data_IF_960123307140
#
_entry.id   IF_960123307140
#
_cell.length_a   1.000
_cell.length_b   1.000
_cell.length_c   1.000
_cell.angle_alpha   90.00
_cell.angle_beta   90.00
_cell.angle_gamma   90.00
#
_symmetry.space_group_name_H-M   'P 1'
#
loop_
_entity.id
_entity.type
_entity.pdbx_description
1 polymer ?
#
# COMPACT_ATOMS: atom_id res chain seq x y z
N UNK A 1 -3.98 -13.57 -5.89
CA UNK A 1 -4.31 -12.09 -5.08
C UNK A 1 -2.95 -11.92 -4.41
N UNK A 2 -1.83 -10.63 -4.94
CA UNK A 2 -0.78 -10.01 -4.94
C UNK A 2 -1.00 -9.40 -3.80
N UNK A 3 -0.63 -9.08 -2.63
CA UNK A 3 -0.56 -7.85 -1.67
C UNK A 3 1.18 -7.36 -0.98
N UNK A 4 0.74 -6.47 -1.71
CA UNK A 4 2.26 -5.21 -0.92
C UNK A 4 1.69 -4.45 -0.03
N UNK A 5 2.22 -3.82 1.47
CA UNK A 5 2.14 -3.63 2.39
C UNK A 5 2.78 -2.94 3.29
N UNK A 6 3.97 -1.21 2.38
CA UNK A 6 5.11 -0.80 2.85
C UNK A 6 4.66 0.21 3.99
N UNK A 7 5.56 0.44 4.76
CA UNK A 7 5.20 1.54 5.73
C UNK A 7 6.68 2.35 6.12
N UNK A 8 6.94 3.36 5.75
CA UNK A 8 8.02 4.00 5.38
C UNK A 8 8.27 5.02 6.66
N UNK A 9 9.16 5.27 7.02
CA UNK A 9 9.15 5.98 8.65
C UNK A 9 10.64 6.53 8.37
N UNK A 10 10.92 7.90 8.74
CA UNK A 10 11.93 9.39 9.02
C UNK A 10 12.39 9.15 7.33
N UNK A 11 13.66 8.71 7.30
CA UNK A 11 14.47 9.13 5.96
C UNK A 11 14.53 7.87 5.17
N UNK A 12 13.57 6.88 5.43
CA UNK A 12 12.92 5.45 4.73
C UNK A 12 13.05 5.44 3.10
N UNK A 13 13.05 4.96 2.45
CA UNK A 13 13.02 5.19 0.71
C UNK A 13 12.89 3.66 0.47
N UNK A 14 11.52 3.25 -0.61
CA UNK A 14 11.44 2.26 -1.02
C UNK A 14 10.54 2.93 -2.18
N UNK A 15 11.00 1.53 -2.89
CA UNK A 15 10.58 1.54 -4.74
C UNK A 15 10.02 -0.09 -4.69
N UNK A 16 8.58 -0.15 -4.63
CA UNK A 16 7.55 -1.10 -5.00
C UNK A 16 7.41 -1.87 -6.58
N UNK A 17 8.50 -2.86 -7.14
CA UNK A 17 8.21 -3.21 -8.43
C UNK A 17 7.24 -4.04 -8.67
N UNK A 18 6.18 -3.78 -9.46
CA UNK A 18 5.36 -5.23 -9.67
C UNK A 18 5.21 -5.73 -11.17
N UNK A 19 5.07 -6.86 -11.42
CA UNK A 19 4.65 -7.33 -13.06
C UNK A 19 3.56 -8.35 -13.01
N UNK A 20 2.49 -7.68 -13.66
CA UNK A 20 1.54 -8.75 -14.10
C UNK A 20 0.99 -9.17 -15.38
N UNK A 21 1.12 -10.60 -15.44
CA UNK A 21 0.81 -10.66 -16.75
C UNK A 21 -0.81 -11.71 -17.01
N UNK A 22 -1.98 -10.95 -17.88
CA UNK A 22 -3.00 -12.04 -18.21
C UNK A 22 -2.47 -12.90 -19.87
N UNK A 23 -1.87 -13.28 -19.95
CA UNK A 23 -1.25 -14.32 -21.43
C UNK A 23 -1.78 -15.32 -21.57
N UNK A 24 -3.24 -15.74 -21.11
CA UNK A 24 -3.64 -16.94 -21.15
C UNK A 24 -5.37 -16.65 -20.98
N UNK A 25 -5.78 -17.81 -21.74
CA UNK A 25 -7.52 -18.10 -21.53
C UNK A 25 -7.76 -18.20 -20.41
N UNK A 26 -8.77 -17.23 -19.20
CA UNK A 26 -8.83 -17.47 -18.06
C UNK A 26 -8.55 -16.99 -17.59
N UNK A 27 -7.35 -16.66 -17.34
CA UNK A 27 -6.14 -15.89 -16.63
C UNK A 27 -7.11 -14.94 -15.68
N UNK A 28 -6.84 -14.73 -14.33
CA UNK A 28 -6.77 -14.33 -13.37
C UNK A 28 -5.89 -13.58 -12.34
N UNK A 29 -6.15 -12.33 -12.49
CA UNK A 29 -5.07 -10.99 -11.44
C UNK A 29 -5.36 -10.36 -10.48
N UNK A 30 -5.05 -10.15 -9.41
CA UNK A 30 -4.84 -8.81 -8.52
C UNK A 30 -3.87 -8.77 -7.81
N UNK A 31 -3.45 -7.63 -8.07
CA UNK A 31 -2.81 -6.84 -7.26
C UNK A 31 -2.91 -6.09 -6.20
N UNK A 32 -3.34 -6.35 -5.26
CA UNK A 32 -3.53 -4.75 -4.22
C UNK A 32 -2.41 -4.40 -3.33
N UNK A 33 -2.17 -2.88 -3.47
CA UNK A 33 -0.60 -1.87 -2.97
C UNK A 33 -0.78 -1.32 -1.95
N UNK A 34 -0.17 -1.11 -0.69
CA UNK A 34 -0.83 0.24 0.05
C UNK A 34 0.60 0.40 0.52
N UNK A 35 1.20 1.76 0.68
CA UNK A 35 2.24 2.38 0.51
C UNK A 35 2.73 3.93 1.25
N UNK A 36 2.47 3.80 3.13
CA UNK A 36 2.23 4.86 3.83
C UNK A 36 3.85 5.61 3.82
N UNK A 37 3.57 6.29 4.28
CA UNK A 37 5.21 7.34 4.26
C UNK A 37 4.78 8.60 5.92
N UNK A 38 5.46 8.42 6.87
CA UNK A 38 5.46 8.67 8.20
C UNK A 38 6.79 9.63 8.42
N UNK A 39 6.76 10.47 7.73
CA UNK A 39 8.36 11.55 8.45
C UNK A 39 8.51 12.20 6.48
N UNK A 40 8.85 13.78 7.02
CA UNK A 40 8.96 14.56 6.11
C UNK A 40 10.44 14.30 5.39
N UNK A 41 11.48 13.56 5.14
CA UNK A 41 11.88 12.94 4.20
C UNK A 41 11.86 11.57 3.55
N UNK A 42 11.19 10.76 3.88
CA UNK A 42 10.20 9.30 3.96
C UNK A 42 9.63 9.47 2.21
N UNK A 43 10.27 8.40 1.64
CA UNK A 43 9.80 8.35 -0.23
C UNK A 43 9.28 7.07 -0.45
N UNK A 44 8.20 6.76 -0.92
CA UNK A 44 7.49 5.81 -1.62
C UNK A 44 7.16 5.94 -2.79
N UNK A 45 8.04 4.58 -3.86
CA UNK A 45 7.26 5.09 -5.17
C UNK A 45 6.78 3.38 -5.45
N UNK A 46 6.10 3.44 -6.12
CA UNK A 46 5.23 2.14 -7.35
C UNK A 46 5.73 2.20 -8.32
N UNK A 47 6.37 1.42 -8.68
CA UNK A 47 6.42 1.37 -10.66
C UNK A 47 5.18 -0.07 -11.09
N UNK A 48 4.15 -0.21 -11.12
CA UNK A 48 3.31 -1.57 -11.80
C UNK A 48 3.38 -1.49 -13.08
N UNK A 49 3.13 -2.59 -13.69
CA UNK A 49 3.26 -3.37 -14.98
C UNK A 49 2.39 -4.40 -15.34
N UNK A 50 1.18 -3.98 -16.50
CA UNK A 50 0.71 -4.78 -16.50
C UNK A 50 -0.15 -5.17 -17.64
N UNK A 51 -0.10 -5.80 -18.21
CA UNK A 51 -0.19 -6.74 -19.46
C UNK A 51 -0.98 -7.56 -19.46
N UNK A 52 -2.13 -7.44 -20.29
CA UNK A 52 -2.97 -8.47 -20.55
C UNK A 52 -3.06 -8.72 -22.39
N UNK A 53 -2.96 -9.79 -23.05
CA UNK A 53 -2.24 -10.75 -24.00
C UNK A 53 -3.92 -11.57 -24.69
N UNK A 54 -4.43 -12.06 -23.65
CA UNK A 54 -5.45 -12.97 -24.13
C UNK A 54 -7.30 -11.99 -23.87
N UNK A 55 -8.06 -12.24 -24.59
CA UNK A 55 -9.17 -11.28 -24.67
C UNK A 55 -10.14 -12.12 -23.63
N UNK A 56 -10.14 -12.91 -23.45
CA UNK A 56 -10.82 -13.80 -21.76
C UNK A 56 -9.79 -13.80 -20.35
N UNK A 57 -8.57 -13.21 -20.15
CA UNK A 57 -8.06 -12.71 -19.50
C UNK A 57 -8.46 -11.38 -18.06
N UNK A 58 -8.56 -11.72 -17.02
CA UNK A 58 -8.92 -10.48 -16.38
C UNK A 58 -7.31 -10.18 -15.56
N UNK A 59 -7.03 -9.18 -15.25
CA UNK A 59 -6.28 -8.71 -14.31
C UNK A 59 -6.53 -7.56 -13.71
N UNK A 60 -6.38 -7.27 -12.39
CA UNK A 60 -6.52 -6.02 -11.46
C UNK A 60 -5.35 -5.38 -10.82
N UNK A 61 -5.52 -4.07 -10.61
CA UNK A 61 -4.76 -3.60 -9.98
C UNK A 61 -4.68 -1.94 -8.68
N UNK A 62 -5.02 -2.70 -7.72
CA UNK A 62 -5.28 -1.48 -7.07
C UNK A 62 -3.95 -0.92 -6.25
N UNK A 63 -3.77 0.74 -6.37
CA UNK A 63 -2.42 1.06 -5.49
C UNK A 63 -2.87 2.40 -4.62
N UNK A 64 -2.62 2.28 -3.23
CA UNK A 64 -2.70 3.71 -2.61
C UNK A 64 -1.78 3.63 -1.73
N UNK A 65 -1.04 5.47 -2.55
CA UNK A 65 0.33 5.76 -1.86
C UNK A 65 0.07 7.23 -1.10
N UNK A 66 0.56 7.75 -0.14
CA UNK A 66 -0.07 8.56 0.91
C UNK A 66 0.71 8.55 2.45
N UNK A 67 0.55 9.51 2.85
CA UNK A 67 1.26 10.03 4.11
C UNK A 67 0.42 9.53 5.26
N UNK A 68 0.40 9.11 6.47
CA UNK A 68 -0.23 8.75 7.79
C UNK A 68 -1.83 9.93 7.57
N UNK A 69 -2.95 9.76 8.01
CA UNK A 69 -4.64 10.83 8.10
C UNK A 69 -4.11 10.94 9.52
N UNK A 70 -3.77 12.21 9.55
CA UNK A 70 -3.71 13.14 10.92
C UNK A 70 -4.84 13.12 11.67
N UNK A 71 -5.77 13.02 10.73
CA UNK A 71 -7.16 12.45 11.90
C UNK A 71 -7.17 11.40 12.36
N UNK A 72 -7.03 10.51 11.54
CA UNK A 72 -7.15 9.06 12.35
C UNK A 72 -6.02 9.26 13.42
N UNK A 73 -4.65 9.90 13.65
CA UNK A 73 -4.04 9.82 15.01
C UNK A 73 -4.95 10.92 16.00
N UNK A 74 -5.22 11.59 15.48
CA UNK A 74 -5.89 12.66 16.83
C UNK A 74 -7.24 11.96 17.01
N UNK A 75 -7.83 11.32 16.37
CA UNK A 75 -8.82 10.89 17.05
C UNK A 75 -8.50 9.59 17.81
N UNK A 76 -7.40 8.63 17.37
CA UNK A 76 -6.80 7.91 18.60
C UNK A 76 -6.04 8.25 19.60
N UNK A 77 -6.04 9.54 19.34
CA UNK A 77 -5.07 10.23 20.58
C UNK A 77 -6.30 11.24 21.59
N UNK A 78 -7.83 11.17 21.20
CA UNK A 78 -8.88 11.62 21.54
C UNK A 78 -9.01 10.52 22.44
N UNK A 79 -9.29 8.70 22.33
CA UNK A 79 -9.10 7.95 23.01
C UNK A 79 -8.67 7.45 23.82
N UNK A 80 -7.48 8.18 24.09
CA UNK A 80 -6.39 8.24 25.18
C UNK A 80 -5.09 7.48 24.71
N UNK A 81 -4.71 7.33 23.62
CA UNK A 81 -3.40 6.75 23.02
C UNK A 81 -2.33 8.22 23.03
N UNK A 82 -1.02 7.92 22.96
CA UNK A 82 -0.29 9.05 22.47
C UNK A 82 0.18 8.85 21.19
N UNK A 83 0.83 9.88 20.86
CA UNK A 83 1.01 10.12 19.45
C UNK A 83 1.83 8.60 18.51
N UNK A 84 2.59 8.15 19.51
CA UNK A 84 3.07 7.38 18.53
C UNK A 84 2.08 5.51 18.87
N UNK A 85 1.53 5.41 19.67
CA UNK A 85 0.47 4.41 19.67
C UNK A 85 -0.46 4.52 18.92
N UNK A 86 -0.81 5.51 18.62
CA UNK A 86 -1.56 5.90 17.57
C UNK A 86 -1.51 5.33 16.13
N UNK A 87 -0.34 6.31 15.72
CA UNK A 87 0.58 6.22 14.83
C UNK A 87 0.84 4.33 14.47
N UNK A 88 1.09 3.14 15.41
CA UNK A 88 1.49 2.22 15.39
C UNK A 88 0.67 1.43 15.52
N UNK A 89 -1.13 1.98 16.12
CA UNK A 89 -1.97 1.06 15.92
C UNK A 89 -2.64 1.45 14.15
N UNK A 90 -2.63 2.65 13.53
CA UNK A 90 -2.76 3.04 12.38
C UNK A 90 -1.63 1.65 11.26
N UNK A 91 -0.46 1.75 11.39
CA UNK A 91 0.49 0.91 10.73
C UNK A 91 -0.25 -0.55 11.22
N UNK A 92 0.09 -1.37 12.21
CA UNK A 92 -0.51 -2.68 12.22
C UNK A 92 -2.17 -2.70 11.78
N UNK A 93 -2.77 -1.55 11.65
CA UNK A 93 -4.08 -2.02 11.11
C UNK A 93 -3.66 -2.05 9.29
N UNK A 94 -2.96 -1.29 8.70
CA UNK A 94 -2.70 -1.43 7.65
C UNK A 94 -1.79 -2.68 7.13
N UNK A 95 -1.02 -3.23 7.88
CA UNK A 95 0.12 -4.58 7.70
C UNK A 95 -0.81 -5.75 8.23
N UNK A 96 -1.88 -5.59 8.58
CA UNK A 96 -3.13 -6.94 8.75
C UNK A 96 -3.83 -6.65 7.75
N UNK A 97 -3.74 -6.28 6.75
CA UNK A 97 -4.52 -6.13 5.58
C UNK A 97 -4.31 -7.18 4.13
#
# INVERSE_FOLDING_TARGET
LIKTRVVLRDRARAEVISETYGNAPNARGHVDCVELVNGEEAVARAIPLVSVTNDKAKVTHEAAIGSIDRRQVETLMARGLDENEAVDVIVRGILRQ
#
